data_IF_646505743316
#
_entry.id   IF_646505743316
#
_cell.length_a   1.000
_cell.length_b   1.000
_cell.length_c   1.000
_cell.angle_alpha   90.00
_cell.angle_beta   90.00
_cell.angle_gamma   90.00
#
_symmetry.space_group_name_H-M   'P 1'
#
loop_
_entity.id
_entity.type
_entity.pdbx_description
1 polymer ?
#
# COMPACT_ATOMS: atom_id res chain seq x y z
N UNK A 1 34.47 12.35 -33.75
CA UNK A 1 33.48 11.41 -33.13
C UNK A 1 33.29 12.24 -31.69
N UNK A 2 32.34 12.65 -31.57
CA UNK A 2 32.05 12.82 -29.97
C UNK A 2 31.07 12.64 -29.15
N UNK A 3 30.94 11.36 -28.66
CA UNK A 3 29.94 10.83 -28.14
C UNK A 3 29.42 11.65 -26.91
N UNK A 4 27.82 11.88 -27.28
CA UNK A 4 26.79 12.48 -26.09
C UNK A 4 26.69 11.50 -25.78
N UNK A 5 26.97 11.21 -24.72
CA UNK A 5 25.94 10.44 -23.26
C UNK A 5 25.73 10.66 -22.00
N UNK A 6 24.72 11.42 -21.76
CA UNK A 6 24.66 11.99 -20.79
C UNK A 6 23.12 12.63 -20.43
N UNK A 7 22.28 11.77 -20.89
CA UNK A 7 20.35 12.58 -20.30
C UNK A 7 20.24 11.66 -19.47
N UNK A 8 19.88 12.52 -18.32
CA UNK A 8 19.23 12.33 -17.20
C UNK A 8 19.36 12.11 -16.18
N UNK A 9 19.55 12.90 -14.97
CA UNK A 9 19.64 12.66 -13.88
C UNK A 9 19.05 14.08 -13.51
N UNK A 10 17.58 14.41 -13.89
CA UNK A 10 17.06 15.54 -13.01
C UNK A 10 15.47 15.22 -12.27
N UNK A 11 15.28 14.56 -11.59
CA UNK A 11 14.98 14.53 -10.41
C UNK A 11 15.42 14.33 -9.27
N UNK A 12 16.31 15.22 -8.80
CA UNK A 12 16.37 15.19 -7.37
C UNK A 12 15.08 16.46 -6.64
N UNK A 13 15.03 15.87 -5.25
CA UNK A 13 14.28 16.91 -3.93
C UNK A 13 13.10 16.14 -3.67
N UNK A 14 13.12 15.47 -2.72
CA UNK A 14 11.69 15.48 -1.97
C UNK A 14 11.84 13.95 -1.11
N UNK A 15 12.71 13.89 -0.05
CA UNK A 15 12.51 13.08 1.24
C UNK A 15 13.14 11.83 1.60
N UNK A 16 14.63 12.03 1.17
CA UNK A 16 15.25 10.91 1.42
C UNK A 16 16.30 11.54 2.76
N UNK A 17 16.33 12.99 2.92
CA UNK A 17 18.26 13.71 3.51
C UNK A 17 17.94 14.43 4.54
N UNK A 18 16.26 14.16 5.81
CA UNK A 18 16.32 14.34 6.89
C UNK A 18 15.91 13.26 7.56
N UNK A 19 16.96 13.07 8.96
CA UNK A 19 16.71 12.59 9.87
C UNK A 19 17.22 11.76 10.28
N UNK A 20 18.87 11.34 9.41
CA UNK A 20 19.83 10.83 10.60
C UNK A 20 20.44 11.89 11.53
N UNK A 21 19.41 12.12 12.98
CA UNK A 21 19.94 13.15 13.97
C UNK A 21 19.00 12.56 15.07
N UNK A 22 20.26 11.72 15.73
CA UNK A 22 19.93 11.11 17.01
C UNK A 22 19.46 10.30 17.52
N UNK A 23 20.56 9.38 18.47
CA UNK A 23 19.63 8.46 19.71
C UNK A 23 18.29 8.76 20.44
N UNK A 24 16.96 9.40 19.54
CA UNK A 24 16.09 10.22 20.14
C UNK A 24 14.96 9.05 20.18
N UNK A 25 14.02 8.18 21.25
CA UNK A 25 13.24 7.70 21.19
C UNK A 25 12.64 6.75 19.63
N UNK A 26 12.87 5.51 20.08
CA UNK A 26 11.95 4.43 19.19
C UNK A 26 10.96 4.61 19.18
N UNK A 27 10.07 5.81 18.90
CA UNK A 27 8.59 6.09 19.38
C UNK A 27 8.12 5.19 17.57
N UNK A 28 7.28 3.95 17.49
CA UNK A 28 6.59 3.38 16.38
C UNK A 28 5.65 3.81 16.29
N UNK A 29 4.54 4.86 17.06
CA UNK A 29 3.47 5.50 17.10
C UNK A 29 3.88 6.53 16.22
N UNK A 30 4.60 7.27 16.11
CA UNK A 30 4.97 8.51 15.61
C UNK A 30 5.93 8.20 14.86
N UNK A 31 6.34 6.71 14.27
CA UNK A 31 6.69 6.66 12.74
C UNK A 31 5.48 6.30 12.09
N UNK A 32 4.75 5.50 12.64
CA UNK A 32 3.19 5.57 12.21
C UNK A 32 2.59 6.60 11.62
N UNK A 33 2.30 7.28 12.41
CA UNK A 33 1.65 8.87 11.91
C UNK A 33 2.57 9.31 11.00
N UNK A 34 4.06 9.75 11.06
CA UNK A 34 4.42 10.16 10.08
C UNK A 34 4.22 9.32 8.47
N UNK A 35 4.97 7.68 8.36
CA UNK A 35 4.41 7.30 7.08
C UNK A 35 2.96 7.11 6.87
N UNK A 36 2.14 7.54 7.55
CA UNK A 36 0.49 8.13 7.12
C UNK A 36 0.56 9.09 6.29
N UNK A 37 1.05 10.22 7.33
CA UNK A 37 1.23 11.72 6.98
C UNK A 37 1.82 12.12 5.15
N UNK A 38 3.24 11.14 4.98
CA UNK A 38 3.60 10.95 3.69
C UNK A 38 3.12 10.44 2.89
N UNK A 39 1.89 9.07 2.87
CA UNK A 39 1.55 8.54 1.95
C UNK A 39 -0.07 9.72 0.91
N UNK A 40 -0.19 9.45 0.17
CA UNK A 40 -1.00 10.45 -0.47
C UNK A 40 -2.03 9.68 -1.51
N UNK A 41 -2.89 9.98 -1.81
CA UNK A 41 -3.64 9.43 -3.36
C UNK A 41 -2.69 9.66 -4.41
N UNK A 42 -2.54 9.07 -5.50
CA UNK A 42 -2.00 8.38 -6.61
C UNK A 42 -0.55 8.93 -6.66
N UNK A 43 0.06 8.12 -5.62
CA UNK A 43 1.25 7.74 -5.05
C UNK A 43 1.56 6.53 -5.71
N UNK A 44 2.47 6.30 -6.55
CA UNK A 44 3.06 4.67 -6.97
C UNK A 44 3.29 3.66 -5.37
N UNK A 45 2.36 2.23 -5.14
CA UNK A 45 3.04 1.70 -4.81
C UNK A 45 5.03 1.48 -3.99
N UNK A 46 5.67 1.78 -5.10
CA UNK A 46 7.13 1.69 -4.96
C UNK A 46 7.33 2.40 -3.62
N UNK A 47 6.60 3.83 -4.23
CA UNK A 47 6.87 5.31 -3.54
C UNK A 47 6.14 5.48 -2.42
N UNK A 48 5.33 4.65 -1.79
CA UNK A 48 4.45 4.26 -0.70
C UNK A 48 5.49 2.88 0.34
N UNK A 49 6.32 2.41 -0.59
CA UNK A 49 6.99 1.00 0.32
C UNK A 49 8.42 1.81 0.81
N UNK A 50 9.06 2.48 -0.26
CA UNK A 50 10.02 3.49 0.09
C UNK A 50 9.87 4.68 1.36
N UNK A 51 8.55 5.10 1.60
CA UNK A 51 8.37 5.85 2.84
C UNK A 51 7.96 4.92 3.98
N UNK A 52 7.79 3.12 3.62
CA UNK A 52 8.05 3.17 4.92
C UNK A 52 7.13 1.41 4.01
N UNK A 53 8.18 0.44 4.47
CA UNK A 53 7.60 -1.08 4.08
C UNK A 53 6.50 -1.91 5.01
N UNK A 54 5.80 -2.10 4.24
CA UNK A 54 4.46 -2.83 5.03
C UNK A 54 4.88 -3.99 5.45
N UNK A 55 3.75 -4.47 6.53
CA UNK A 55 4.66 -5.84 6.95
C UNK A 55 3.75 -6.59 6.20
N UNK A 56 2.73 -6.69 6.09
CA UNK A 56 1.45 -7.06 5.22
C UNK A 56 0.89 -6.48 4.14
N UNK A 57 0.29 -7.82 3.21
CA UNK A 57 -0.32 -7.31 1.68
C UNK A 57 -1.82 -8.10 1.63
N UNK A 58 -2.70 -7.59 1.12
CA UNK A 58 -4.04 -8.15 0.63
C UNK A 58 -4.29 -8.25 -0.50
N UNK A 59 -4.89 -9.06 -1.51
CA UNK A 59 -5.06 -8.77 -3.05
C UNK A 59 -6.79 -8.81 -2.85
N UNK A 60 -7.22 -8.76 -3.72
CA UNK A 60 -8.68 -8.59 -3.79
C UNK A 60 -8.90 -10.41 -5.12
N UNK A 61 -9.85 -10.80 -4.66
CA UNK A 61 -10.25 -11.78 -5.58
C UNK A 61 -11.81 -11.67 -5.35
N UNK A 62 -12.19 -12.35 -6.84
CA UNK A 62 -13.47 -12.09 -7.59
C UNK A 62 -14.30 -13.28 -6.75
N UNK A 63 -15.67 -12.96 -6.16
CA UNK A 63 -16.56 -13.67 -5.71
C UNK A 63 -17.68 -13.35 -6.62
N UNK A 64 -18.17 -14.62 -7.06
CA UNK A 64 -19.25 -15.71 -7.71
C UNK A 64 -19.99 -16.04 -7.12
N UNK A 65 -21.43 -15.09 -6.80
CA UNK A 65 -22.73 -15.26 -5.70
C UNK A 65 -23.55 -15.45 -6.89
N UNK A 66 -24.77 -16.21 -6.68
CA UNK A 66 -26.10 -16.41 -7.39
C UNK A 66 -27.06 -15.54 -6.32
N UNK A 67 -27.63 -14.62 -7.00
CA UNK A 67 -28.58 -13.73 -6.08
C UNK A 67 -29.96 -14.03 -7.46
N UNK A 68 -30.55 -14.47 -6.90
CA UNK A 68 -31.83 -14.43 -7.94
C UNK A 68 -31.92 -15.02 -8.74
N UNK A 69 -31.15 -16.14 -8.82
CA UNK A 69 -30.86 -16.57 -10.21
C UNK A 69 -29.96 -16.20 -11.44
N UNK A 70 -29.25 -14.76 -11.04
CA UNK A 70 -28.11 -14.12 -11.66
C UNK A 70 -26.95 -14.44 -11.25
N UNK A 71 -25.92 -14.29 -11.62
CA UNK A 71 -24.37 -14.31 -11.55
C UNK A 71 -24.19 -13.47 -11.27
N UNK A 72 -23.69 -12.51 -10.21
CA UNK A 72 -23.19 -11.80 -9.77
C UNK A 72 -21.51 -11.86 -8.88
N UNK A 73 -20.64 -10.66 -9.46
CA UNK A 73 -19.17 -10.79 -9.15
C UNK A 73 -19.09 -9.91 -8.69
N UNK A 74 -18.30 -9.86 -7.03
CA UNK A 74 -17.97 -8.98 -6.37
C UNK A 74 -16.65 -9.09 -5.88
N UNK A 75 -16.01 -8.09 -5.74
CA UNK A 75 -14.34 -7.66 -4.71
C UNK A 75 -15.07 -8.46 -3.35
N UNK A 76 -13.90 -9.70 -3.58
CA UNK A 76 -13.80 -9.56 -1.38
C UNK A 76 -12.29 -9.86 -1.57
N UNK A 77 -11.94 -9.07 -0.22
CA UNK A 77 -10.64 -9.24 0.15
C UNK A 77 -10.41 -10.10 0.72
N UNK A 78 -8.99 -10.66 0.15
CA UNK A 78 -8.55 -12.52 0.18
C UNK A 78 -7.90 -11.82 1.88
N UNK A 79 -6.67 -13.10 2.43
CA UNK A 79 -6.03 -13.19 3.13
C UNK A 79 -5.07 -12.41 3.67
N UNK A 80 -4.63 -11.90 4.40
CA UNK A 80 -3.07 -11.06 4.81
C UNK A 80 -2.20 -11.74 4.81
N UNK A 81 -1.01 -11.69 3.58
CA UNK A 81 -0.39 -12.30 3.78
C UNK A 81 0.83 -11.73 3.63
N UNK A 82 2.03 -11.97 4.23
CA UNK A 82 3.68 -11.14 4.55
C UNK A 82 4.09 -10.62 2.96
N UNK A 83 3.99 -9.17 3.21
CA UNK A 83 4.98 -8.62 1.48
C UNK A 83 5.90 -9.13 1.30
N UNK A 84 5.60 -9.75 -0.24
CA UNK A 84 6.43 -9.92 -1.45
C UNK A 84 6.17 -8.69 -2.68
N UNK A 85 7.56 -7.90 -2.93
CA UNK A 85 7.78 -6.75 -3.88
C UNK A 85 7.63 -7.59 -5.09
N UNK A 86 8.36 -8.59 -5.39
CA UNK A 86 7.83 -9.44 -6.58
C UNK A 86 7.16 -10.09 -7.23
N UNK A 87 6.48 -10.98 -6.00
CA UNK A 87 4.67 -11.28 -6.21
C UNK A 87 3.57 -10.06 -6.43
N UNK A 88 3.99 -8.97 -6.45
CA UNK A 88 3.16 -7.74 -6.47
C UNK A 88 3.59 -7.14 -7.79
N UNK A 89 5.15 -7.25 -8.10
CA UNK A 89 5.39 -6.89 -9.32
C UNK A 89 4.94 -7.92 -10.61
N UNK A 90 5.18 -9.07 -10.04
CA UNK A 90 4.35 -10.49 -11.09
C UNK A 90 3.00 -9.96 -11.23
N UNK A 91 2.33 -10.00 -10.37
CA UNK A 91 1.06 -9.76 -10.49
C UNK A 91 0.42 -8.53 -11.30
N UNK A 92 0.72 -7.37 -10.81
CA UNK A 92 0.89 -6.04 -11.71
C UNK A 92 1.06 -6.10 -13.46
N UNK A 93 2.31 -6.72 -13.81
CA UNK A 93 2.51 -7.26 -14.86
C UNK A 93 1.51 -8.15 -15.54
N UNK A 94 1.18 -8.84 -14.99
CA UNK A 94 0.21 -9.98 -15.73
C UNK A 94 -1.40 -9.06 -15.30
N UNK A 95 -1.54 -7.75 -14.88
CA UNK A 95 -3.19 -7.57 -15.08
C UNK A 95 -3.76 -8.31 -13.96
N UNK A 96 -3.54 -9.11 -12.99
CA UNK A 96 -3.69 -10.15 -11.94
C UNK A 96 -4.91 -9.28 -10.99
N UNK A 97 -4.58 -8.08 -10.98
CA UNK A 97 -5.04 -7.48 -9.72
C UNK A 97 -6.66 -6.17 -10.40
N UNK A 98 -7.47 -6.62 -11.12
CA UNK A 98 -8.46 -5.43 -11.88
C UNK A 98 -9.25 -4.64 -10.58
N UNK A 99 -8.95 -5.16 -9.46
CA UNK A 99 -9.78 -4.63 -8.30
C UNK A 99 -8.94 -3.70 -7.26
N UNK A 100 -7.37 -4.22 -7.83
CA UNK A 100 -6.43 -3.58 -7.11
C UNK A 100 -6.26 -4.52 -5.83
N UNK A 101 -5.22 -3.63 -4.76
CA UNK A 101 -4.70 -4.47 -3.48
C UNK A 101 -4.67 -3.45 -2.55
N UNK A 102 -4.00 -4.25 -1.15
CA UNK A 102 -4.16 -3.32 0.10
C UNK A 102 -2.67 -3.57 0.64
N UNK A 103 -2.07 -2.35 1.33
CA UNK A 103 -0.89 -2.44 2.15
C UNK A 103 -1.44 -2.40 3.28
N UNK A 104 -1.00 -3.39 4.39
CA UNK A 104 -0.89 -3.09 5.98
C UNK A 104 0.13 -2.94 6.65
N UNK A 105 -0.42 -1.63 7.22
CA UNK A 105 0.58 -1.11 8.39
C UNK A 105 0.20 -1.37 9.63
N UNK A 106 1.21 -1.87 10.53
CA UNK A 106 1.31 -2.22 12.39
C UNK A 106 2.03 -1.61 12.98
N UNK A 107 2.06 -0.26 13.21
CA UNK A 107 3.15 -0.08 14.21
C UNK A 107 2.97 -0.13 15.64
N UNK A 108 1.93 -0.07 15.76
CA UNK A 108 1.10 -0.40 17.27
C UNK A 108 0.09 -0.26 17.07
N UNK A 109 -0.99 -1.51 18.44
CA UNK A 109 -2.04 -1.65 18.36
C UNK A 109 -2.83 -0.41 17.66
N UNK A 110 -2.77 1.07 18.56
CA UNK A 110 -3.32 2.28 18.09
C UNK A 110 -2.97 2.54 16.70
N UNK A 111 -1.95 2.93 16.27
CA UNK A 111 -1.20 3.46 14.76
C UNK A 111 -1.20 2.56 14.04
N UNK A 112 -2.24 1.86 13.22
CA UNK A 112 -2.47 0.70 12.28
C UNK A 112 -3.68 1.49 10.96
N UNK A 113 -3.14 1.17 9.57
CA UNK A 113 -3.76 1.35 8.88
C UNK A 113 -3.84 0.56 7.56
N UNK A 114 -4.25 0.63 6.28
CA UNK A 114 -4.44 0.30 5.49
C UNK A 114 -4.41 1.44 4.10
N UNK A 115 -3.42 0.92 3.42
CA UNK A 115 -3.41 1.60 2.33
C UNK A 115 -3.79 0.72 0.95
N UNK A 116 -5.27 1.58 0.26
CA UNK A 116 -5.87 0.67 -0.96
C UNK A 116 -4.32 1.32 -2.02
N UNK A 117 -4.76 0.54 -2.88
CA UNK A 117 -4.34 0.76 -4.17
C UNK A 117 -5.14 0.39 -5.82
N UNK A 118 -5.03 0.99 -6.92
CA UNK A 118 -6.18 0.57 -7.92
C UNK A 118 -4.95 -0.72 -8.63
N UNK A 119 -6.02 -1.22 -9.70
CA UNK A 119 -4.89 -2.40 -10.52
C UNK A 119 -3.44 -1.29 -11.10
N UNK A 120 -3.48 -0.33 -11.23
CA UNK A 120 -2.22 0.38 -11.89
C UNK A 120 -1.08 0.45 -10.45
N UNK A 121 -1.86 0.15 -9.50
CA UNK A 121 -0.80 0.28 -8.22
C UNK A 121 -0.25 1.58 -7.75
N UNK A 122 -1.77 2.45 -7.73
CA UNK A 122 -1.39 4.25 -7.28
C UNK A 122 -2.66 3.45 -6.37
N UNK A 123 -1.97 4.99 -5.03
CA UNK A 123 -2.75 4.68 -4.02
C UNK A 123 -3.97 5.55 -3.89
N UNK A 124 -5.29 4.73 -3.77
CA UNK A 124 -6.52 5.33 -3.89
C UNK A 124 -7.34 6.16 -2.94
N UNK A 125 -6.87 5.57 -1.82
CA UNK A 125 -7.06 6.17 0.14
C UNK A 125 -6.36 5.72 0.74
N UNK A 126 -6.74 5.77 1.79
CA UNK A 126 -5.83 5.11 3.34
C UNK A 126 -7.10 4.91 4.31
N UNK A 127 -7.38 4.18 5.23
CA UNK A 127 -8.72 3.84 5.81
C UNK A 127 -7.97 3.13 7.33
N UNK A 128 -8.51 3.01 8.23
CA UNK A 128 -8.35 2.65 9.07
C UNK A 128 -8.61 1.09 9.22
N UNK A 129 -8.05 0.30 9.44
CA UNK A 129 -8.33 -1.66 9.76
C UNK A 129 -10.08 -1.49 10.18
N UNK A 130 -10.58 -2.30 10.44
CA UNK A 130 -11.88 -2.85 11.29
C UNK A 130 -11.82 -3.15 11.90
N UNK A 131 -11.81 -2.57 13.33
CA UNK A 131 -11.63 -2.97 14.57
C UNK A 131 -12.85 -3.94 14.78
N UNK A 132 -13.11 -4.96 16.26
CA UNK A 132 -13.78 -5.90 16.71
C UNK A 132 -15.35 -5.52 16.82
N UNK A 133 -14.91 -3.83 17.42
CA UNK A 133 -16.56 -2.91 17.50
C UNK A 133 -17.17 -2.40 16.42
N UNK A 134 -16.47 -2.26 15.58
CA UNK A 134 -17.19 -1.62 13.91
C UNK A 134 -17.84 -3.17 13.38
N UNK A 135 -17.47 -4.68 14.20
CA UNK A 135 -18.22 -5.70 13.26
C UNK A 135 -19.34 -5.96 14.64
N UNK A 136 -19.71 -5.42 15.26
CA UNK A 136 -20.23 -5.60 16.34
C UNK A 136 -21.80 -4.76 16.21
N UNK A 137 -21.29 -3.26 15.04
CA UNK A 137 -22.38 -2.37 14.97
C UNK A 137 -23.05 -2.71 13.90
N UNK A 138 -22.94 -4.16 13.25
CA UNK A 138 -23.91 -4.29 12.04
C UNK A 138 -24.74 -5.32 12.32
#
# INVERSE_FOLDING_TARGET
MKFLIGLVLVVGIGYGAMHYGGLLSFDPAQQGRDAKAAIKPGMSWQKVVAVSEPGECRFYVLQKQNIGGNEIEFPKPGPFMPFDAKNLEDRLANDSLPEGFEFYYKFTTEEQFLVKFDAAGDVEGISKPPTMNDLLDR
#
